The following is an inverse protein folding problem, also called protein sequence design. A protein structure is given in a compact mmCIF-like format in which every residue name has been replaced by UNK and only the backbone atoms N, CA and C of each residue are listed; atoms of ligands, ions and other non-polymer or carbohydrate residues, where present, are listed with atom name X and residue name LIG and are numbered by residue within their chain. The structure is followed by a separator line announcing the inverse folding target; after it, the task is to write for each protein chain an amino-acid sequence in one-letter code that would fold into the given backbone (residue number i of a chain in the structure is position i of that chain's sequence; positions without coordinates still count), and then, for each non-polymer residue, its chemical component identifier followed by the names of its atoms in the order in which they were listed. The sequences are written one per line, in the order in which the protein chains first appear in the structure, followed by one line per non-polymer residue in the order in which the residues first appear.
data_IF_438902834171
#
_entry.id   IF_438902834171
#
_cell.length_a   1.000
_cell.length_b   1.000
_cell.length_c   1.000
_cell.angle_alpha   90.00
_cell.angle_beta   90.00
_cell.angle_gamma   90.00
#
_symmetry.space_group_name_H-M   'P 1'
#
loop_
_entity.id
_entity.type
_entity.pdbx_description
1 polymer ?
#
# COMPACT_ATOMS: atom_id res chain seq x y z
N UNK A 1 -12.30 -10.61 5.33
CA UNK A 1 -11.87 -10.66 6.45
C UNK A 1 -11.05 -9.12 6.82
N UNK A 2 -11.14 -8.49 7.92
CA UNK A 2 -10.30 -7.41 8.14
C UNK A 2 -8.79 -7.37 8.80
N UNK A 3 -8.14 -6.09 8.32
CA UNK A 3 -6.75 -6.53 9.50
C UNK A 3 -6.43 -4.64 9.71
N UNK A 4 -5.69 -4.89 10.92
CA UNK A 4 -5.14 -3.52 11.73
C UNK A 4 -3.87 -3.31 11.19
N UNK A 5 -3.21 -1.89 11.32
CA UNK A 5 -2.39 -1.80 10.96
C UNK A 5 -1.01 -3.05 11.61
N UNK A 6 -1.06 -3.35 12.57
CA UNK A 6 -0.51 -4.10 13.60
C UNK A 6 -0.63 -5.43 13.08
N UNK A 7 -1.48 -6.12 12.74
CA UNK A 7 -2.07 -7.36 11.96
C UNK A 7 -0.91 -6.88 10.57
N UNK A 8 -1.34 -6.44 9.82
CA UNK A 8 -0.27 -6.14 8.41
C UNK A 8 0.89 -6.23 8.49
N UNK A 9 1.58 -5.69 9.25
CA UNK A 9 3.22 -5.60 9.98
C UNK A 9 3.36 -7.18 10.35
N UNK A 10 2.36 -8.05 11.01
CA UNK A 10 3.17 -9.18 10.93
C UNK A 10 2.87 -10.04 9.90
N UNK A 11 2.47 -9.92 8.39
CA UNK A 11 2.59 -10.66 7.65
C UNK A 11 3.37 -10.00 6.46
N UNK A 12 3.41 -8.60 6.39
CA UNK A 12 4.31 -7.78 5.52
C UNK A 12 5.84 -7.29 6.13
N UNK A 13 6.79 -7.30 5.89
CA UNK A 13 8.41 -6.99 6.31
C UNK A 13 7.97 -5.61 6.44
N UNK A 14 7.54 -4.46 5.72
CA UNK A 14 7.64 -3.43 5.43
C UNK A 14 7.58 -2.46 6.98
N UNK A 15 7.87 -1.25 7.06
CA UNK A 15 7.90 -0.57 8.23
C UNK A 15 7.84 0.74 7.42
N UNK A 16 7.45 1.47 8.55
CA UNK A 16 7.62 3.27 8.19
C UNK A 16 9.16 3.79 7.99
N UNK A 17 9.68 4.49 6.90
CA UNK A 17 8.58 5.30 6.10
C UNK A 17 8.25 4.66 4.52
N UNK A 18 8.15 2.97 4.74
CA UNK A 18 7.84 2.59 3.43
C UNK A 18 6.67 1.71 3.70
N UNK A 19 6.05 1.79 4.47
CA UNK A 19 4.78 0.82 4.76
C UNK A 19 3.43 1.96 4.19
N UNK A 20 2.72 1.24 3.59
CA UNK A 20 2.01 2.35 2.69
C UNK A 20 0.15 1.61 2.15
N UNK A 21 0.13 0.88 3.07
CA UNK A 21 -1.69 0.23 4.10
C UNK A 21 -1.38 0.05 5.72
N UNK A 22 -2.63 0.89 5.80
CA UNK A 22 -2.85 1.66 6.83
C UNK A 22 -3.83 0.15 7.01
N UNK A 23 -4.94 0.00 6.55
CA UNK A 23 -5.80 -1.32 6.58
C UNK A 23 -6.28 -1.93 5.90
N UNK A 24 -6.48 -2.89 5.94
CA UNK A 24 -7.22 -3.91 4.97
C UNK A 24 -8.96 -4.10 5.14
N UNK A 25 -9.84 -3.77 4.40
CA UNK A 25 -10.95 -3.91 4.45
C UNK A 25 -11.71 -4.81 4.49
N UNK A 26 -11.25 -5.33 3.20
CA UNK A 26 -11.71 -6.83 3.22
C UNK A 26 -10.33 -7.89 2.38
N UNK A 27 -10.64 -8.93 2.56
CA UNK A 27 -9.71 -9.99 2.18
C UNK A 27 -10.39 -11.24 1.29
N UNK A 28 -10.63 -11.86 0.88
CA UNK A 28 -10.78 -12.98 0.30
C UNK A 28 -9.55 -13.51 -0.19
N UNK A 29 -9.32 -14.61 0.40
CA UNK A 29 -7.87 -15.71 -0.41
C UNK A 29 -8.69 -16.80 -1.20
N UNK A 30 -9.35 -17.15 -1.05
CA UNK A 30 -10.20 -17.67 -2.09
C UNK A 30 -10.50 -17.05 -3.63
N UNK A 31 -10.55 -15.87 -3.53
CA UNK A 31 -11.82 -15.12 -4.60
C UNK A 31 -10.33 -14.57 -5.04
N UNK A 32 -9.19 -14.49 -4.57
CA UNK A 32 -7.87 -13.87 -4.65
C UNK A 32 -8.44 -12.12 -4.68
N UNK A 33 -9.21 -11.46 -4.04
CA UNK A 33 -9.41 -10.06 -3.69
C UNK A 33 -9.02 -9.76 -2.69
N UNK A 34 -8.75 -8.27 -2.54
CA UNK A 34 -8.09 -7.66 -1.34
C UNK A 34 -8.34 -6.38 -1.42
N UNK A 35 -8.83 -5.90 -0.78
CA UNK A 35 -9.39 -3.96 -0.67
C UNK A 35 -8.66 -3.38 0.80
N UNK A 36 -7.57 -2.37 0.59
CA UNK A 36 -6.50 -2.01 1.35
C UNK A 36 -7.01 -0.39 1.63
N UNK A 37 -6.66 0.19 2.71
CA UNK A 37 -6.50 1.67 2.59
C UNK A 37 -5.12 2.22 3.34
N UNK A 38 -5.23 3.31 2.30
CA UNK A 38 -3.88 4.38 3.02
C UNK A 38 -4.64 5.74 3.28
N UNK A 39 -4.48 6.33 4.36
CA UNK A 39 -4.66 7.90 4.89
C UNK A 39 -3.36 8.34 4.17
N UNK A 40 -3.77 9.60 3.38
CA UNK A 40 -1.97 10.41 2.85
C UNK A 40 -2.48 11.55 4.00
N UNK A 41 -1.41 11.56 4.99
CA UNK A 41 -1.46 12.42 6.13
C UNK A 41 -0.58 13.93 5.67
N UNK A 42 0.20 13.81 4.80
CA UNK A 42 1.14 15.06 4.56
C UNK A 42 2.74 14.93 5.17
N UNK A 43 2.97 13.78 6.24
CA UNK A 43 4.14 13.98 6.87
C UNK A 43 4.72 12.61 6.04
N UNK A 44 4.18 11.87 5.22
CA UNK A 44 4.81 10.67 4.53
C UNK A 44 6.47 11.53 3.85
N UNK A 45 7.31 11.08 3.85
CA UNK A 45 8.89 11.87 3.17
C UNK A 45 8.93 12.20 2.10
N UNK A 46 7.88 11.80 1.13
CA UNK A 46 7.99 12.03 -0.51
C UNK A 46 7.42 13.49 -0.42
N UNK A 47 7.04 14.09 0.32
CA UNK A 47 6.37 15.17 0.18
C UNK A 47 7.58 16.37 0.50
N UNK A 48 8.44 16.23 0.76
CA UNK A 48 9.35 17.12 1.22
C UNK A 48 9.90 17.31 -0.09
N UNK A 49 10.07 16.89 -1.25
CA UNK A 49 10.35 17.35 -2.55
C UNK A 49 9.91 17.10 -3.90
N UNK A 50 8.03 16.89 -3.24
CA UNK A 50 7.10 16.03 -4.36
C UNK A 50 6.04 17.16 -4.34
N UNK A 51 5.75 18.42 -4.12
CA UNK A 51 6.48 19.12 -4.90
C UNK A 51 6.89 20.05 -3.34
N UNK A 52 7.96 21.43 -3.18
CA UNK A 52 7.98 22.37 -2.07
C UNK A 52 6.71 23.38 -2.25
N UNK A 53 5.77 22.94 -1.54
CA UNK A 53 4.24 23.72 -1.62
C UNK A 53 3.48 23.62 -2.14
N UNK A 54 3.81 22.35 -2.97
CA UNK A 54 2.36 21.72 -3.55
C UNK A 54 2.60 20.33 -3.45
N UNK A 55 1.86 19.85 -2.20
CA UNK A 55 2.44 18.44 -2.14
C UNK A 55 1.84 17.29 -3.04
N UNK A 56 2.29 16.46 -3.86
CA UNK A 56 1.51 15.91 -4.59
C UNK A 56 2.27 14.06 -4.34
N UNK A 57 1.24 12.90 -3.91
CA UNK A 57 1.91 11.82 -3.92
C UNK A 57 2.31 11.42 -5.23
N UNK A 58 3.66 10.78 -5.27
CA UNK A 58 4.62 10.47 -6.43
C UNK A 58 3.72 9.20 -7.00
N UNK A 59 3.16 8.96 -8.31
CA UNK A 59 2.70 7.78 -8.39
C UNK A 59 3.09 6.83 -8.26
N UNK A 60 4.21 6.69 -8.08
CA UNK A 60 5.15 5.37 -7.70
C UNK A 60 4.84 4.50 -6.43
N UNK A 61 4.56 5.61 -5.51
CA UNK A 61 3.86 5.39 -4.58
C UNK A 61 2.66 4.97 -4.09
N UNK A 62 1.75 5.12 -5.31
CA UNK A 62 0.45 4.69 -5.40
C UNK A 62 0.47 3.41 -5.65
N UNK A 63 1.45 3.04 -6.61
CA UNK A 63 1.92 1.47 -7.12
C UNK A 63 2.36 0.85 -5.96
N UNK A 64 3.20 1.22 -5.75
CA UNK A 64 3.56 0.73 -4.08
C UNK A 64 2.94 -0.22 -2.92
N UNK A 65 1.78 0.96 -2.59
CA UNK A 65 0.21 1.13 -2.10
C UNK A 65 -0.26 -0.34 -2.43
N UNK A 66 -0.40 -0.48 -3.93
CA UNK A 66 -1.04 -1.85 -4.19
C UNK A 66 -0.55 -2.57 -4.30
N UNK A 67 1.10 -2.79 -4.47
CA UNK A 67 1.51 -3.80 -4.08
C UNK A 67 1.85 -4.57 -2.87
N UNK A 68 1.45 -3.65 -1.57
CA UNK A 68 1.48 -3.89 -0.31
C UNK A 68 0.90 -4.63 0.10
N UNK A 69 -0.74 -3.73 -0.56
CA UNK A 69 -1.90 -4.36 -0.18
C UNK A 69 -2.09 -6.03 -0.81
N UNK A 70 -1.77 -6.20 -2.10
CA UNK A 70 -1.71 -7.68 -2.55
C UNK A 70 -0.59 -8.13 -2.30
N UNK A 71 0.78 -8.26 -1.41
CA UNK A 71 1.40 -9.14 -1.09
C UNK A 71 1.16 -9.53 0.63
N UNK A 72 -0.07 -8.55 1.25
CA UNK A 72 -0.18 -8.70 2.39
C UNK A 72 -1.39 -9.80 2.23
N UNK A 73 -2.25 -10.21 1.10
CA UNK A 73 -3.13 -10.89 0.69
C UNK A 73 -2.50 -12.13 0.21
N UNK A 74 -1.77 -12.47 -0.40
CA UNK A 74 -0.51 -13.38 -1.02
C UNK A 74 -0.07 -14.21 0.45
N UNK A 75 0.69 -13.12 1.44
CA UNK A 75 1.97 -13.65 2.50
C UNK A 75 0.80 -13.92 3.67
N UNK A 76 -0.55 -13.81 3.34
CA UNK A 76 -1.97 -14.41 4.18
C UNK A 76 -1.70 -16.01 4.22
N UNK A 77 -1.26 -16.55 3.29
CA UNK A 77 -1.59 -17.56 2.81
C UNK A 77 -0.18 -18.45 3.64
N UNK A 78 -0.57 -19.44 4.67
CA UNK A 78 0.33 -19.94 5.11
C UNK A 78 1.62 -20.69 4.47
N UNK A 79 1.23 -21.34 3.32
CA UNK A 79 2.65 -21.47 2.55
C UNK A 79 3.33 -20.74 2.02
N UNK A 80 3.19 -19.65 2.08
CA UNK A 80 4.26 -17.89 1.83
C UNK A 80 4.54 -17.01 2.97
N UNK A 81 3.98 -17.42 4.43
CA UNK A 81 4.41 -16.64 5.60
C UNK A 81 5.88 -16.71 5.80
N UNK A 82 6.35 -15.48 6.35
CA UNK A 82 7.74 -15.25 6.29
C UNK A 82 8.49 -15.23 5.14
N UNK A 83 7.73 -15.17 4.08
CA UNK A 83 8.55 -14.54 2.52
C UNK A 83 8.52 -13.59 2.35
N UNK A 84 10.25 -12.92 1.89
CA UNK A 84 9.44 -11.51 1.08
C UNK A 84 9.10 -11.42 -0.44
N UNK A 85 8.61 -10.88 -1.05
CA UNK A 85 7.94 -10.37 -2.12
C UNK A 85 9.04 -9.24 -2.81
N UNK A 86 9.05 -9.98 -4.25
CA UNK A 86 9.84 -8.51 -4.64
C UNK A 86 9.26 -8.09 -6.40
N UNK A 87 8.63 -6.99 -6.20
CA UNK A 87 8.05 -6.28 -7.63
C UNK A 87 8.87 -6.35 -8.36
N UNK A 88 8.26 -7.20 -9.50
CA UNK A 88 9.36 -7.31 -11.23
C UNK A 88 8.75 -6.84 -12.09
N UNK A 89 6.97 -6.07 -12.16
CA UNK A 89 6.68 -5.29 -13.44
C UNK A 89 5.42 -5.19 -12.89
N UNK A 90 4.92 -3.85 -13.55
CA UNK A 90 3.20 -3.20 -14.05
C UNK A 90 3.09 -3.31 -15.36
N UNK A 91 2.16 -3.04 -15.63
CA UNK A 91 1.49 -3.05 -16.66
C UNK A 91 0.22 -2.04 -16.76
N UNK A 92 0.11 -1.50 -18.15
CA UNK A 92 -1.34 -0.61 -18.03
C UNK A 92 -1.40 0.26 -16.75
N UNK A 93 -0.57 0.93 -16.33
CA UNK A 93 -0.87 1.87 -15.13
C UNK A 93 -1.06 3.38 -15.58
N UNK A 94 -2.79 4.23 -15.39
CA UNK A 94 -2.81 5.51 -15.43
C UNK A 94 -2.89 5.82 -14.73
N UNK A 95 -2.78 7.25 -14.28
CA UNK A 95 -2.79 8.33 -13.29
C UNK A 95 -4.22 9.11 -13.55
N UNK A 96 -4.62 9.41 -13.25
CA UNK A 96 -5.66 10.37 -13.62
C UNK A 96 -6.51 10.80 -12.55
N UNK A 97 -6.25 11.37 -11.58
CA UNK A 97 -6.17 12.11 -10.76
C UNK A 97 -4.95 12.53 -9.68
N UNK A 98 -4.53 13.58 -9.14
CA UNK A 98 -3.33 13.73 -7.98
C UNK A 98 -3.70 13.26 -7.05
N UNK A 99 -3.21 12.77 -6.03
CA UNK A 99 -3.67 12.51 -4.51
C UNK A 99 -2.35 13.43 -3.74
N UNK A 100 -3.12 14.16 -2.32
CA UNK A 100 -2.58 15.14 -1.77
C UNK A 100 -2.72 14.92 -0.55
N UNK A 101 -2.50 15.24 0.38
CA UNK A 101 -2.48 15.28 1.63
C UNK A 101 -4.02 15.60 2.42
N UNK A 102 -4.88 14.57 3.43
CA UNK A 102 -5.96 14.69 3.09
C UNK A 102 -6.44 13.35 2.32
N UNK A 103 -6.34 13.14 1.61
CA UNK A 103 -7.05 12.12 0.85
C UNK A 103 -6.65 10.58 1.65
N UNK A 104 -7.58 9.60 1.05
CA UNK A 104 -7.56 8.64 1.44
C UNK A 104 -7.70 7.48 0.44
N UNK A 105 -6.58 6.51 -0.33
CA UNK A 105 -6.22 5.46 -0.96
C UNK A 105 -7.25 4.16 -0.78
N UNK A 106 -7.96 3.78 -1.55
CA UNK A 106 -8.70 2.51 -1.35
C UNK A 106 -8.63 1.97 -2.47
#
# INVERSE_FOLDING_TARGET
MKLNIEQIKEIIPHRDPMLMVDSIEEMDIEAGTVTGTKHVTGDELFFKGHFPGNPVMPGVFIIEALAQTGATAILSREEFRGKTGYFASWDKIKFRRMVRPGDTLT
#
